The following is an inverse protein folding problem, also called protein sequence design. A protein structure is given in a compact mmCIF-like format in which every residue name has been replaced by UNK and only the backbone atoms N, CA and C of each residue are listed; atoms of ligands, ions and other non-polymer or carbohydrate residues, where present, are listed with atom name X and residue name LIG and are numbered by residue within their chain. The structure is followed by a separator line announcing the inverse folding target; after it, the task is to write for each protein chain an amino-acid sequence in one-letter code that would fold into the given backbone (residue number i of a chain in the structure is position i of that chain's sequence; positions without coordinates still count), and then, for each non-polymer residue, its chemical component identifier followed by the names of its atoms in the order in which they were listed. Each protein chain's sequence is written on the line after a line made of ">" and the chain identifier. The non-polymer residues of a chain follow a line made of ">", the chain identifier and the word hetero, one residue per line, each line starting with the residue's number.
data_IF_815711714850
#
_entry.id   IF_815711714850
#
_cell.length_a   1.000
_cell.length_b   1.000
_cell.length_c   1.000
_cell.angle_alpha   90.00
_cell.angle_beta   90.00
_cell.angle_gamma   90.00
#
_symmetry.space_group_name_H-M   'P 1'
#
loop_
_entity.id
_entity.type
_entity.pdbx_description
1 polymer ?
#
# COMPACT_ATOMS: atom_id res chain seq x y z
N UNK A 1 -29.11 -17.76 -15.19
CA UNK A 1 -27.97 -17.03 -14.44
C UNK A 1 -29.19 -15.40 -14.54
N UNK A 2 -29.68 -15.30 -13.32
CA UNK A 2 -29.80 -13.53 -13.29
C UNK A 2 -30.90 -13.48 -12.11
N UNK A 3 -31.04 -14.79 -10.92
CA UNK A 3 -31.43 -14.46 -9.56
C UNK A 3 -30.60 -13.94 -8.25
N UNK A 4 -29.17 -14.64 -8.70
CA UNK A 4 -28.26 -13.81 -7.56
C UNK A 4 -27.70 -12.64 -7.32
N UNK A 5 -27.99 -11.56 -8.77
CA UNK A 5 -27.49 -10.08 -8.65
C UNK A 5 -28.64 -9.26 -7.95
N UNK A 6 -29.88 -9.77 -7.49
CA UNK A 6 -30.97 -9.25 -7.32
C UNK A 6 -31.22 -8.60 -5.21
N UNK A 7 -30.41 -10.05 -4.92
CA UNK A 7 -30.56 -9.64 -3.58
C UNK A 7 -29.64 -8.41 -2.49
N UNK A 8 -28.72 -7.92 -3.24
CA UNK A 8 -27.60 -7.71 -2.34
C UNK A 8 -28.47 -5.54 -2.31
N UNK A 9 -28.83 -5.26 -3.26
CA UNK A 9 -29.69 -3.97 -3.73
C UNK A 9 -30.33 -3.78 -2.82
N UNK A 10 -30.49 -4.38 -1.54
CA UNK A 10 -31.45 -4.16 -0.48
C UNK A 10 -30.93 -3.96 0.95
N UNK A 11 -29.95 -3.98 1.13
CA UNK A 11 -29.39 -3.81 2.57
C UNK A 11 -29.97 -2.20 3.17
N UNK A 12 -30.54 -2.68 4.16
CA UNK A 12 -31.28 -1.14 4.72
C UNK A 12 -30.31 0.26 5.08
N UNK A 13 -28.79 -0.37 5.72
CA UNK A 13 -27.77 0.33 5.73
C UNK A 13 -27.27 1.32 5.25
N UNK A 14 -27.91 1.07 3.45
CA UNK A 14 -27.68 2.17 2.57
C UNK A 14 -28.45 3.11 2.25
N UNK A 15 -29.72 3.01 2.49
CA UNK A 15 -31.18 3.82 1.93
C UNK A 15 -31.03 5.36 3.00
N UNK A 16 -30.20 5.36 4.53
CA UNK A 16 -30.17 6.35 5.24
C UNK A 16 -29.45 7.42 4.73
N UNK A 17 -28.64 7.52 3.65
CA UNK A 17 -27.68 8.77 3.55
C UNK A 17 -28.18 9.43 1.72
N UNK A 18 -29.14 8.82 1.20
CA UNK A 18 -29.27 9.70 -0.27
C UNK A 18 -29.98 10.94 -0.35
N UNK A 19 -30.70 11.28 0.83
CA UNK A 19 -31.70 12.43 1.27
C UNK A 19 -30.43 13.53 1.46
N UNK A 20 -29.58 13.66 1.67
CA UNK A 20 -28.89 14.97 1.25
C UNK A 20 -28.54 15.41 0.41
N UNK A 21 -29.12 15.94 -0.75
CA UNK A 21 -28.41 16.74 -1.68
C UNK A 21 -27.25 17.62 -0.96
N UNK A 22 -26.31 17.63 -1.71
CA UNK A 22 -25.24 18.91 -1.77
C UNK A 22 -24.84 18.56 -3.03
N UNK A 23 -24.75 19.51 -4.07
CA UNK A 23 -24.29 19.40 -5.50
C UNK A 23 -23.49 20.13 -5.46
N UNK A 24 -21.75 20.02 -4.83
CA UNK A 24 -20.37 20.86 -5.21
C UNK A 24 -20.17 20.79 -7.25
N UNK A 25 -20.39 21.24 -7.92
CA UNK A 25 -19.27 21.48 -9.26
C UNK A 25 -18.24 21.91 -8.75
N UNK A 26 -17.03 21.14 -9.26
CA UNK A 26 -16.19 21.47 -8.77
C UNK A 26 -15.21 21.90 -10.88
N UNK A 27 -15.68 23.44 -11.00
CA UNK A 27 -14.81 23.62 -11.93
C UNK A 27 -12.73 23.77 -12.09
N UNK A 28 -12.03 23.40 -12.70
CA UNK A 28 -10.98 23.02 -12.98
C UNK A 28 -10.61 24.83 -13.17
N UNK A 29 -9.44 25.08 -12.33
CA UNK A 29 -8.81 26.50 -12.90
C UNK A 29 -6.92 26.44 -12.34
N UNK A 30 -6.17 26.52 -13.31
CA UNK A 30 -4.66 26.85 -13.67
C UNK A 30 -4.76 28.16 -12.83
N UNK A 31 -3.11 27.97 -12.57
CA UNK A 31 -2.74 29.08 -11.76
C UNK A 31 -1.63 29.76 -12.86
N UNK A 32 -1.64 30.67 -12.34
CA UNK A 32 -0.53 31.26 -12.12
C UNK A 32 -0.46 32.66 -10.68
N UNK A 33 0.57 32.71 -9.98
CA UNK A 33 1.67 33.75 -9.47
C UNK A 33 1.53 35.14 -9.22
N UNK A 34 1.81 35.91 -8.20
CA UNK A 34 2.39 37.26 -7.52
C UNK A 34 1.39 37.89 -7.19
N UNK A 35 2.17 38.34 -5.87
CA UNK A 35 2.66 39.36 -4.85
C UNK A 35 1.91 39.94 -4.04
N UNK A 36 1.95 40.09 -2.92
CA UNK A 36 2.12 41.10 -1.73
C UNK A 36 1.04 42.18 -1.91
N UNK A 37 0.37 42.70 -0.62
CA UNK A 37 1.04 43.22 0.87
C UNK A 37 -0.28 43.24 1.86
N UNK A 38 0.22 43.15 3.02
CA UNK A 38 -0.07 43.35 4.53
C UNK A 38 -1.48 43.91 4.76
N UNK A 39 -2.39 44.04 5.69
CA UNK A 39 -3.19 45.49 6.49
C UNK A 39 -3.85 44.38 7.49
N UNK A 40 -3.79 44.91 8.69
CA UNK A 40 -4.05 44.84 10.32
C UNK A 40 -5.11 44.62 10.48
N UNK A 41 -5.99 43.52 11.54
CA UNK A 41 -6.86 43.25 12.48
C UNK A 41 -8.11 43.42 12.93
N UNK A 42 -9.00 42.01 12.33
CA UNK A 42 -9.53 41.80 13.86
C UNK A 42 -10.76 40.91 13.65
N UNK A 43 -10.67 39.62 14.60
CA UNK A 43 -11.66 38.37 14.65
C UNK A 43 -11.24 37.76 13.79
N UNK A 44 -10.37 36.11 14.44
CA UNK A 44 -10.58 35.27 12.94
C UNK A 44 -10.48 33.76 14.42
N UNK A 45 -11.24 33.65 13.82
CA UNK A 45 -11.57 31.77 14.94
C UNK A 45 -10.37 31.53 13.65
N UNK A 46 -9.13 30.72 15.17
CA UNK A 46 -7.78 30.05 13.98
C UNK A 46 -8.40 28.71 13.17
N UNK A 47 -8.93 28.70 12.18
CA UNK A 47 -8.78 27.54 11.12
C UNK A 47 -7.62 28.06 10.20
N UNK A 48 -6.62 27.02 11.60
CA UNK A 48 -5.28 26.90 10.45
C UNK A 48 -5.53 26.38 9.24
N UNK A 49 -5.31 27.36 8.22
CA UNK A 49 -4.86 26.41 6.99
C UNK A 49 -3.70 25.48 7.02
N UNK A 50 -4.00 24.31 7.40
CA UNK A 50 -3.55 23.10 7.46
C UNK A 50 -3.04 23.43 5.95
N UNK A 51 -1.65 23.36 5.57
CA UNK A 51 -1.33 22.85 4.03
C UNK A 51 -0.97 21.81 4.22
N UNK A 52 -1.46 21.39 2.97
CA UNK A 52 -1.24 19.67 2.70
C UNK A 52 0.06 18.79 2.77
N UNK A 53 1.02 19.90 2.68
CA UNK A 53 2.78 19.35 3.09
C UNK A 53 2.84 19.09 4.74
N UNK A 54 2.02 19.72 5.47
CA UNK A 54 2.13 19.17 6.75
C UNK A 54 1.57 18.17 7.40
N UNK A 55 0.96 17.58 6.21
CA UNK A 55 0.72 16.11 6.25
C UNK A 55 1.78 15.25 5.61
N UNK A 56 3.07 15.31 4.97
CA UNK A 56 4.03 15.07 4.21
C UNK A 56 5.12 14.45 5.85
N UNK A 57 5.04 12.94 5.79
CA UNK A 57 5.84 13.09 6.77
C UNK A 57 7.61 13.34 5.74
N UNK A 58 8.45 13.78 7.46
CA UNK A 58 9.98 14.56 7.15
C UNK A 58 10.44 12.93 5.92
N UNK A 59 11.41 13.59 4.97
CA UNK A 59 12.04 12.51 4.22
C UNK A 59 13.05 11.56 5.28
N UNK A 60 13.78 12.53 6.24
CA UNK A 60 14.42 11.63 7.59
C UNK A 60 14.09 10.70 8.49
N UNK A 61 12.36 10.62 8.35
CA UNK A 61 11.41 10.15 8.89
C UNK A 61 11.16 9.01 8.46
N UNK A 62 10.96 9.29 6.97
CA UNK A 62 10.28 8.45 6.06
C UNK A 62 11.30 7.39 5.97
N UNK A 63 12.77 7.84 5.90
CA UNK A 63 13.73 7.00 5.73
C UNK A 63 14.30 6.14 6.42
N UNK A 64 14.19 6.46 8.19
CA UNK A 64 13.76 5.60 9.03
C UNK A 64 13.26 4.62 9.33
N UNK A 65 11.77 5.09 8.79
CA UNK A 65 10.81 3.94 8.84
C UNK A 65 10.90 3.19 7.61
N UNK A 66 11.46 3.43 6.66
CA UNK A 66 11.70 2.47 5.30
C UNK A 66 13.25 1.18 6.00
N UNK A 67 14.11 1.76 6.29
CA UNK A 67 15.14 1.24 7.39
C UNK A 67 14.83 0.03 7.95
N UNK A 68 13.88 0.97 8.99
CA UNK A 68 13.09 -0.32 10.02
C UNK A 68 12.17 -1.59 9.18
N UNK A 69 11.49 -0.93 8.17
CA UNK A 69 10.74 -2.21 7.60
C UNK A 69 11.84 -2.93 6.62
N UNK A 70 12.92 -2.64 5.54
CA UNK A 70 13.61 -3.41 5.55
C UNK A 70 14.52 -4.37 6.17
N UNK A 71 14.66 -4.02 7.50
CA UNK A 71 15.11 -4.65 8.34
C UNK A 71 14.27 -6.13 8.81
N UNK A 72 13.11 -5.40 9.08
CA UNK A 72 11.87 -6.33 9.55
C UNK A 72 11.05 -7.29 9.06
N UNK A 73 11.40 -7.34 7.83
CA UNK A 73 10.92 -8.49 6.23
C UNK A 73 11.57 -9.52 6.65
N UNK A 74 13.25 -9.78 6.55
CA UNK A 74 13.74 -10.82 6.51
C UNK A 74 14.44 -11.39 7.86
N UNK A 75 13.95 -10.64 9.29
CA UNK A 75 14.01 -10.93 10.63
C UNK A 75 12.51 -12.17 10.75
N UNK A 76 11.76 -11.74 9.52
CA UNK A 76 10.35 -12.69 9.81
C UNK A 76 9.38 -11.83 11.28
N UNK A 77 9.48 -10.40 11.04
CA UNK A 77 8.51 -9.44 12.04
C UNK A 77 7.18 -9.57 11.69
N UNK A 78 6.26 -10.01 11.74
CA UNK A 78 4.96 -9.75 11.98
C UNK A 78 4.45 -7.57 12.23
N UNK A 79 3.80 -8.18 11.25
CA UNK A 79 3.58 -6.21 11.01
C UNK A 79 2.67 -5.83 12.19
N UNK A 80 2.00 -7.12 12.77
CA UNK A 80 1.54 -7.05 14.32
C UNK A 80 2.30 -6.12 15.17
N UNK A 81 3.56 -7.34 15.32
CA UNK A 81 5.14 -6.82 16.27
C UNK A 81 5.65 -5.54 16.39
N UNK A 82 4.87 -4.80 15.15
CA UNK A 82 5.69 -3.03 15.41
C UNK A 82 4.49 -2.08 15.61
N UNK A 83 3.42 -2.71 16.22
CA UNK A 83 2.28 -1.53 16.88
C UNK A 83 3.41 -0.87 17.75
N UNK A 84 4.27 -1.78 18.60
CA UNK A 84 4.36 -0.70 19.43
C UNK A 84 5.94 -0.13 19.18
N UNK A 85 6.55 -0.21 18.20
CA UNK A 85 7.82 0.34 17.63
C UNK A 85 8.24 1.42 17.91
N UNK A 86 7.05 2.63 17.51
CA UNK A 86 7.10 3.78 17.49
C UNK A 86 7.61 4.25 19.16
N UNK A 87 6.56 3.54 19.89
CA UNK A 87 7.01 4.07 21.29
C UNK A 87 7.85 3.46 22.03
N UNK A 88 8.83 2.40 21.45
CA UNK A 88 10.04 1.89 22.06
C UNK A 88 10.95 2.78 21.29
N UNK A 89 11.05 3.13 20.13
CA UNK A 89 12.05 4.19 19.75
C UNK A 89 12.36 5.70 20.37
N UNK A 90 11.20 5.89 20.69
CA UNK A 90 10.40 7.38 21.54
C UNK A 90 11.06 7.24 22.90
N UNK A 91 11.56 5.67 23.34
CA UNK A 91 11.95 5.24 24.88
C UNK A 91 13.30 5.44 24.74
N UNK A 92 13.57 5.04 23.92
CA UNK A 92 15.55 4.65 23.30
C UNK A 92 16.17 5.57 23.30
N UNK A 93 15.47 6.56 23.08
CA UNK A 93 16.19 7.71 21.95
C UNK A 93 15.18 9.40 22.22
N UNK A 94 15.53 9.41 23.25
CA UNK A 94 14.62 10.88 24.08
C UNK A 94 15.13 12.09 23.05
N UNK A 95 16.35 12.38 22.98
CA UNK A 95 16.73 13.27 22.07
C UNK A 95 17.01 13.54 20.36
N UNK A 96 16.46 12.41 20.09
CA UNK A 96 16.43 12.53 18.54
C UNK A 96 15.32 12.74 18.11
N UNK A 97 15.08 14.09 17.20
CA UNK A 97 13.64 14.82 17.32
C UNK A 97 13.17 13.30 15.63
N UNK A 98 13.91 12.61 14.79
CA UNK A 98 13.56 11.73 14.61
C UNK A 98 12.42 10.56 15.38
N UNK A 99 13.57 10.05 16.05
CA UNK A 99 12.41 8.93 17.12
C UNK A 99 11.33 9.62 17.82
N UNK A 100 11.21 11.09 17.89
CA UNK A 100 9.90 11.55 17.97
C UNK A 100 8.62 11.13 17.17
N UNK A 101 9.00 11.39 15.92
CA UNK A 101 8.18 11.66 14.74
C UNK A 101 7.97 10.41 13.98
N UNK A 102 8.70 9.28 14.10
CA UNK A 102 8.50 7.84 13.99
C UNK A 102 7.67 7.45 13.96
N UNK A 103 6.22 6.86 13.19
CA UNK A 103 5.10 6.47 13.29
C UNK A 103 4.53 4.67 12.49
N UNK A 104 5.82 4.28 12.91
CA UNK A 104 5.93 3.16 11.98
C UNK A 104 5.19 1.89 12.54
N UNK A 105 3.97 2.12 12.91
CA UNK A 105 2.58 1.31 13.46
C UNK A 105 2.75 -0.12 12.27
N UNK A 106 1.68 -1.05 12.29
CA UNK A 106 1.53 -2.23 11.74
C UNK A 106 0.78 -2.14 10.11
N UNK A 107 0.39 -1.06 10.38
CA UNK A 107 -0.69 -0.52 9.25
C UNK A 107 0.70 -0.09 7.99
N UNK A 108 1.39 0.89 8.63
CA UNK A 108 2.65 1.63 8.25
C UNK A 108 3.28 0.91 7.11
N UNK A 109 3.97 0.13 8.18
CA UNK A 109 5.16 -0.84 8.17
C UNK A 109 4.58 -2.14 7.00
N UNK A 110 2.96 -2.19 7.09
CA UNK A 110 2.80 -3.26 6.06
C UNK A 110 2.85 -2.35 4.54
N UNK A 111 2.26 -1.06 4.46
CA UNK A 111 1.94 -0.61 3.45
C UNK A 111 3.13 -0.50 2.69
N UNK A 112 4.37 -0.01 3.79
CA UNK A 112 5.41 -0.03 3.16
C UNK A 112 6.20 -1.07 2.56
N UNK A 113 5.99 -2.02 3.01
CA UNK A 113 6.54 -3.13 2.28
C UNK A 113 5.70 -3.51 1.17
N UNK A 114 4.27 -3.72 1.38
CA UNK A 114 3.60 -4.37 0.16
C UNK A 114 3.44 -3.07 -0.90
N UNK A 115 3.30 -2.13 -0.76
CA UNK A 115 3.00 -1.25 -2.17
C UNK A 115 4.64 -0.31 -2.32
N UNK A 116 5.37 -0.14 -1.40
CA UNK A 116 6.65 0.91 -1.35
C UNK A 116 7.56 -0.18 -1.58
N UNK A 117 8.51 -1.06 -0.62
CA UNK A 117 9.42 -2.16 -1.55
C UNK A 117 8.74 -2.78 -2.62
N UNK A 118 7.91 -3.52 -2.12
CA UNK A 118 7.51 -4.63 -3.00
C UNK A 118 7.24 -4.04 -4.12
N UNK A 119 6.48 -2.98 -4.70
CA UNK A 119 6.34 -2.33 -6.43
C UNK A 119 7.31 -1.91 -6.39
N UNK A 120 8.80 -1.20 -6.02
CA UNK A 120 9.71 -0.89 -6.12
C UNK A 120 10.25 -2.18 -6.85
N UNK A 121 10.71 -2.68 -6.21
CA UNK A 121 11.61 -4.13 -6.86
C UNK A 121 10.81 -4.86 -7.93
N UNK A 122 9.44 -5.20 -7.78
CA UNK A 122 8.78 -5.51 -9.01
C UNK A 122 9.11 -4.42 -10.05
N UNK A 123 9.11 -3.49 -10.29
CA UNK A 123 9.07 -2.55 -11.39
C UNK A 123 10.77 -2.94 -11.30
N UNK A 124 12.10 -2.64 -10.92
CA UNK A 124 12.96 -3.06 -11.49
C UNK A 124 13.29 -4.05 -11.87
N UNK A 125 12.61 -5.81 -11.13
CA UNK A 125 12.96 -6.78 -11.93
C UNK A 125 11.89 -6.28 -13.66
N UNK A 126 11.11 -6.04 -13.44
CA UNK A 126 10.23 -5.52 -15.03
C UNK A 126 11.42 -5.05 -16.30
N UNK A 127 12.11 -4.01 -15.32
CA UNK A 127 13.10 -3.19 -16.17
C UNK A 127 14.16 -3.72 -16.68
N UNK A 128 14.10 -4.98 -16.08
CA UNK A 128 15.76 -5.88 -16.46
C UNK A 128 15.36 -7.14 -17.07
N UNK A 129 14.39 -7.62 -17.00
CA UNK A 129 13.48 -8.95 -17.78
C UNK A 129 13.47 -7.87 -19.30
N UNK A 130 12.83 -6.61 -19.45
CA UNK A 130 12.27 -6.18 -20.53
C UNK A 130 13.77 -5.25 -21.42
N UNK A 131 14.76 -5.91 -21.14
CA UNK A 131 16.07 -5.57 -22.00
C UNK A 131 16.38 -6.54 -22.92
N UNK A 132 16.72 -6.11 -24.41
CA UNK A 132 16.67 -7.41 -25.89
C UNK A 132 17.53 -8.36 -25.27
N UNK A 133 18.51 -8.55 -24.13
CA UNK A 133 19.74 -9.55 -24.24
C UNK A 133 18.93 -10.90 -23.76
N UNK A 134 17.20 -10.89 -23.28
CA UNK A 134 16.77 -11.83 -22.52
C UNK A 134 16.85 -12.15 -21.79
N UNK A 135 16.00 -13.27 -20.61
CA UNK A 135 16.42 -13.84 -19.63
C UNK A 135 15.97 -15.65 -19.21
N UNK A 136 17.00 -15.61 -18.42
CA UNK A 136 16.68 -17.30 -18.55
C UNK A 136 16.28 -17.22 -16.90
N UNK A 137 14.85 -18.12 -17.03
CA UNK A 137 14.17 -18.93 -15.95
C UNK A 137 14.33 -20.11 -15.21
N UNK A 138 15.32 -20.07 -14.14
CA UNK A 138 15.31 -21.24 -13.56
C UNK A 138 14.37 -21.77 -12.59
N UNK A 139 13.73 -22.47 -12.67
CA UNK A 139 13.08 -23.59 -11.63
C UNK A 139 14.14 -24.38 -10.71
N UNK A 140 13.56 -24.09 -9.44
CA UNK A 140 14.48 -24.73 -8.28
C UNK A 140 13.43 -25.94 -7.92
N UNK A 141 13.66 -27.14 -8.30
CA UNK A 141 13.29 -28.34 -8.40
C UNK A 141 13.22 -29.33 -7.19
N UNK A 142 13.93 -28.74 -5.92
CA UNK A 142 13.65 -29.29 -4.69
C UNK A 142 12.37 -28.71 -3.73
N UNK A 143 10.98 -27.95 -4.06
CA UNK A 143 9.89 -27.34 -4.17
C UNK A 143 9.02 -28.21 -4.45
N UNK A 144 9.01 -29.39 -5.05
CA UNK A 144 8.42 -30.16 -6.01
C UNK A 144 7.85 -31.62 -4.80
N UNK A 145 8.85 -31.50 -3.35
CA UNK A 145 8.77 -32.43 -2.59
C UNK A 145 6.90 -32.39 -2.22
N UNK A 146 6.60 -31.61 -1.85
CA UNK A 146 5.28 -31.14 -1.39
C UNK A 146 3.67 -31.05 -2.40
N UNK A 147 3.91 -31.17 -3.36
CA UNK A 147 3.18 -31.13 -4.93
C UNK A 147 3.02 -32.70 -4.97
N UNK A 148 4.40 -33.66 -4.44
CA UNK A 148 3.56 -35.38 -4.79
C UNK A 148 2.95 -35.60 -3.41
N UNK A 149 2.90 -34.73 -2.29
CA UNK A 149 2.08 -34.88 -1.26
C UNK A 149 0.79 -34.58 -1.45
N UNK A 150 0.33 -34.04 -2.25
CA UNK A 150 -0.84 -33.48 -2.42
C UNK A 150 -1.63 -34.65 -3.94
N UNK A 151 -0.56 -34.87 -4.81
CA UNK A 151 -0.93 -35.27 -5.80
C UNK A 151 -1.42 -37.13 -4.71
N UNK A 152 -0.87 -37.52 -4.05
CA UNK A 152 -0.88 -38.67 -3.36
C UNK A 152 -2.44 -38.57 -2.65
N UNK A 153 -2.93 -37.91 -2.44
CA UNK A 153 -4.31 -37.78 -1.84
C UNK A 153 -5.66 -37.28 -2.48
N UNK A 154 -5.66 -37.57 -4.08
CA UNK A 154 -6.94 -38.15 -4.31
C UNK A 154 -7.96 -37.01 -5.11
N UNK A 155 -7.37 -36.11 -5.39
CA UNK A 155 -7.94 -34.84 -6.06
C UNK A 155 -7.36 -34.50 -8.01
N UNK A 156 -7.13 -35.46 -8.91
CA UNK A 156 -6.75 -35.23 -10.02
C UNK A 156 -7.53 -34.61 -11.16
N UNK A 157 -6.82 -33.20 -11.27
CA UNK A 157 -8.08 -32.37 -12.62
C UNK A 157 -8.22 -32.92 -13.35
N UNK A 158 -9.64 -32.80 -14.34
CA UNK A 158 -9.73 -33.55 -15.16
C UNK A 158 -8.92 -32.94 -16.57
N UNK A 159 -8.40 -34.29 -17.02
CA UNK A 159 -7.39 -34.02 -18.12
C UNK A 159 -7.79 -33.15 -19.26
N UNK A 160 -6.61 -32.05 -19.41
CA UNK A 160 -7.26 -31.11 -21.21
C UNK A 160 -6.51 -32.11 -22.37
N UNK A 161 -7.49 -32.80 -23.03
CA UNK A 161 -7.44 -33.67 -24.14
C UNK A 161 -6.53 -32.65 -24.80
N UNK A 162 -5.10 -32.63 -24.95
CA UNK A 162 -4.33 -32.20 -26.71
C UNK A 162 -4.92 -32.93 -28.12
N UNK A 163 -5.75 -32.66 -28.41
CA UNK A 163 -5.93 -32.95 -30.14
C UNK A 163 -4.82 -33.70 -30.67
N UNK A 164 -4.57 -34.79 -30.93
CA UNK A 164 -3.35 -35.71 -31.93
C UNK A 164 -4.04 -34.74 -33.54
N UNK A 165 -3.19 -33.91 -34.11
CA UNK A 165 -2.98 -33.05 -35.17
C UNK A 165 -1.70 -34.67 -35.94
N UNK A 166 -2.53 -35.08 -36.55
CA UNK A 166 -1.98 -36.32 -37.06
C UNK A 166 -1.58 -35.26 -39.13
N UNK A 167 -0.01 -35.56 -39.15
CA UNK A 167 0.39 -35.65 -40.77
C UNK A 167 -0.71 -36.27 -41.85
#
# INVERSE_FOLDING_TARGET
>A
MGEALKSHAKSSKHVSLSTGKKSHVVKPVEAPCVENETDTSSSNANTQKSSIASFVSDENVLEAEMLWAFWAVPSHFSSNSCEKISALFQGMFKDSEIAKKVSCGKDKVSYLCIFGLGTYFLQQIKDKMTRPDGFVLMFDESLNRDLDKKKKNGFTCPDVEYGQGKI
#
